data_IF_360566259555
#
_entry.id   IF_360566259555
#
_cell.length_a   1.000
_cell.length_b   1.000
_cell.length_c   1.000
_cell.angle_alpha   90.00
_cell.angle_beta   90.00
_cell.angle_gamma   90.00
#
_symmetry.space_group_name_H-M   'P 1'
#
loop_
_entity.id
_entity.type
_entity.pdbx_description
1 polymer ?
#
# COMPACT_ATOMS: atom_id res chain seq x y z
N UNK A 1 12.94 17.60 5.34
CA UNK A 1 12.05 17.17 4.01
C UNK A 1 11.42 16.15 4.17
N UNK A 2 9.97 16.53 3.33
CA UNK A 2 9.05 15.33 3.29
C UNK A 2 8.62 14.70 2.45
N UNK A 3 8.95 13.22 2.11
CA UNK A 3 8.49 12.16 1.29
C UNK A 3 7.11 11.60 0.92
N UNK A 4 6.49 12.05 0.35
CA UNK A 4 5.12 11.03 -0.09
C UNK A 4 5.10 9.90 -0.91
N UNK A 5 5.20 8.89 -0.09
CA UNK A 5 5.24 7.06 -0.94
C UNK A 5 3.57 7.05 -1.09
N UNK A 6 2.83 7.03 -2.54
CA UNK A 6 2.24 6.14 -2.85
C UNK A 6 1.92 4.32 -2.61
N UNK A 7 0.94 4.12 -1.34
CA UNK A 7 1.58 2.16 -1.80
C UNK A 7 0.05 2.48 -2.23
N UNK A 8 0.10 1.05 -2.74
CA UNK A 8 -1.30 0.64 -3.09
C UNK A 8 -1.80 -0.95 -2.88
N UNK A 9 -2.37 -1.61 -2.59
CA UNK A 9 -2.85 -2.96 -1.94
C UNK A 9 -3.29 -3.46 -3.09
N UNK A 10 -2.98 -4.90 -3.49
CA UNK A 10 -3.51 -5.55 -4.51
C UNK A 10 -3.43 -6.53 -4.26
N UNK A 11 -4.42 -7.82 -5.25
CA UNK A 11 -4.50 -8.94 -4.97
C UNK A 11 -3.43 -9.90 -4.80
N UNK A 12 -2.91 -10.93 -3.85
CA UNK A 12 -1.56 -11.67 -4.29
C UNK A 12 -2.01 -12.44 -5.73
N UNK A 13 -1.21 -12.45 -6.42
CA UNK A 13 -0.65 -13.14 -7.51
C UNK A 13 -0.78 -14.84 -7.21
N UNK A 14 -0.32 -15.29 -5.94
CA UNK A 14 -1.06 -17.06 -5.63
C UNK A 14 -2.15 -17.41 -5.53
N UNK A 15 -3.04 -16.26 -5.72
CA UNK A 15 -4.91 -16.24 -6.31
C UNK A 15 -5.09 -17.43 -6.67
N UNK A 16 -6.17 -17.53 -6.65
CA UNK A 16 -7.40 -18.17 -7.61
C UNK A 16 -8.00 -16.73 -8.35
N UNK A 17 -7.55 -16.65 -9.56
CA UNK A 17 -8.76 -15.81 -10.56
C UNK A 17 -9.68 -16.26 -11.61
N UNK A 18 -10.92 -15.87 -11.23
CA UNK A 18 -11.83 -16.43 -11.63
C UNK A 18 -12.76 -15.06 -12.09
N UNK A 19 -13.79 -14.64 -13.44
CA UNK A 19 -14.56 -13.81 -13.48
C UNK A 19 -16.00 -13.71 -12.43
N UNK A 20 -15.67 -12.31 -11.98
CA UNK A 20 -17.38 -12.96 -11.07
C UNK A 20 -18.73 -12.99 -11.91
N UNK A 21 -19.96 -12.82 -11.50
CA UNK A 21 -21.08 -13.43 -12.02
C UNK A 21 -21.30 -12.43 -12.51
N UNK A 22 -21.19 -11.19 -12.73
CA UNK A 22 -21.48 -9.88 -13.70
C UNK A 22 -20.47 -10.08 -15.11
N UNK A 23 -19.41 -11.26 -14.90
CA UNK A 23 -18.39 -11.14 -16.23
C UNK A 23 -17.74 -9.27 -16.10
N UNK A 24 -17.87 -8.78 -15.40
CA UNK A 24 -17.47 -7.46 -15.53
C UNK A 24 -16.26 -7.12 -14.84
N UNK A 25 -15.93 -7.87 -13.91
CA UNK A 25 -14.17 -8.01 -12.49
C UNK A 25 -14.38 -9.72 -12.45
N UNK A 26 -13.28 -9.26 -11.63
CA UNK A 26 -12.33 -11.20 -11.05
C UNK A 26 -13.61 -11.12 -9.78
N UNK A 27 -13.80 -12.47 -9.14
CA UNK A 27 -13.95 -12.35 -8.10
C UNK A 27 -13.15 -12.18 -6.76
N UNK A 28 -13.50 -11.23 -5.69
CA UNK A 28 -12.89 -10.97 -4.74
C UNK A 28 -12.57 -12.11 -3.79
N UNK A 29 -13.90 -12.87 -3.43
CA UNK A 29 -14.11 -13.84 -2.13
C UNK A 29 -13.08 -14.97 -2.14
N UNK A 30 -12.24 -14.66 -1.01
CA UNK A 30 -11.01 -15.73 -0.88
C UNK A 30 -9.95 -14.99 -0.97
N UNK A 31 -9.72 -14.27 -1.69
CA UNK A 31 -8.10 -13.51 -2.32
C UNK A 31 -7.63 -12.73 -1.17
N UNK A 32 -5.80 -13.15 -1.24
CA UNK A 32 -5.37 -12.27 -0.38
C UNK A 32 -5.00 -11.41 -0.79
N UNK A 33 -4.57 -10.39 0.14
CA UNK A 33 -4.22 -8.92 -0.34
C UNK A 33 -2.72 -8.41 0.25
N UNK A 34 -2.13 -7.92 -0.29
CA UNK A 34 -0.37 -7.54 0.00
C UNK A 34 -0.70 -6.09 -0.63
N UNK A 35 0.14 -5.43 0.16
CA UNK A 35 1.37 -4.16 -0.45
C UNK A 35 1.81 -4.68 -2.04
N UNK A 36 1.18 -3.77 -3.08
CA UNK A 36 1.97 -4.04 -4.33
C UNK A 36 3.89 -4.27 -4.15
N UNK A 37 4.05 -4.79 -5.21
CA UNK A 37 5.48 -5.56 -4.97
C UNK A 37 6.02 -4.00 -5.11
N UNK A 38 6.13 -3.53 -6.26
CA UNK A 38 6.84 -1.83 -6.34
C UNK A 38 6.72 -0.60 -5.03
N UNK A 39 5.49 -1.13 -4.60
CA UNK A 39 5.95 0.25 -3.67
C UNK A 39 6.07 -0.54 -2.48
N UNK A 40 6.17 -1.30 -2.55
CA UNK A 40 7.66 -2.26 -0.88
C UNK A 40 8.96 -1.93 -1.31
N UNK A 41 9.67 -1.93 -2.81
CA UNK A 41 10.78 -0.76 -2.96
C UNK A 41 10.90 0.82 -2.78
N UNK A 42 9.56 1.00 -3.64
CA UNK A 42 9.57 2.66 -3.11
C UNK A 42 8.97 2.95 -1.81
N UNK A 43 9.01 2.22 -0.75
CA UNK A 43 9.19 2.47 0.82
C UNK A 43 10.58 2.37 1.47
N UNK A 44 11.35 1.43 0.64
CA UNK A 44 12.44 1.10 0.85
C UNK A 44 13.34 1.93 0.97
N UNK A 45 13.47 2.78 -0.50
CA UNK A 45 14.60 3.87 -0.78
C UNK A 45 13.83 5.00 -0.41
N UNK A 46 12.70 5.32 0.14
CA UNK A 46 12.47 6.48 0.77
C UNK A 46 13.13 6.28 2.51
N UNK A 47 12.30 4.89 2.84
CA UNK A 47 13.35 4.90 4.31
C UNK A 47 15.02 4.97 4.32
N UNK A 48 15.55 4.71 3.17
CA UNK A 48 17.24 4.92 3.35
C UNK A 48 17.65 6.05 2.85
N UNK A 49 16.37 7.00 1.77
CA UNK A 49 16.61 8.13 1.41
C UNK A 49 16.54 9.03 3.00
N UNK A 50 15.52 8.62 4.00
CA UNK A 50 15.48 9.60 4.86
C UNK A 50 16.59 9.93 6.02
N UNK A 51 17.13 8.26 5.88
CA UNK A 51 18.44 7.51 6.62
C UNK A 51 19.61 8.98 6.31
N UNK A 52 19.87 8.80 5.20
CA UNK A 52 20.62 9.56 4.22
C UNK A 52 20.62 10.92 4.60
N UNK A 53 19.67 11.65 4.39
CA UNK A 53 19.40 12.75 4.60
C UNK A 53 19.52 13.42 6.29
N UNK A 54 18.99 12.36 7.46
CA UNK A 54 19.23 12.71 8.66
C UNK A 54 18.22 13.77 8.95
N UNK A 55 18.23 14.57 10.55
CA UNK A 55 17.75 15.75 10.21
C UNK A 55 16.23 15.33 10.91
N UNK A 56 15.20 16.34 10.28
CA UNK A 56 13.87 16.26 10.42
C UNK A 56 13.03 15.67 8.99
N UNK A 57 14.33 14.88 8.39
CA UNK A 57 13.17 13.79 7.13
C UNK A 57 12.34 13.01 7.44
N UNK A 58 11.33 13.05 7.01
CA UNK A 58 10.19 12.32 7.25
C UNK A 58 9.76 11.86 5.92
N UNK A 59 8.96 10.50 6.19
CA UNK A 59 8.51 9.68 5.34
C UNK A 59 7.07 9.25 5.61
N UNK A 60 6.31 9.90 4.38
CA UNK A 60 4.74 9.36 5.25
C UNK A 60 4.15 8.38 3.48
N UNK A 61 3.68 6.94 4.33
CA UNK A 61 2.84 6.12 3.51
C UNK A 61 1.14 7.61 2.88
N UNK A 62 0.67 7.16 1.33
CA UNK A 62 -0.88 7.00 1.80
C UNK A 62 -1.13 6.08 0.66
N UNK A 63 -2.52 5.77 0.68
CA UNK A 63 -3.50 5.05 0.22
C UNK A 63 -4.71 5.66 0.21
N UNK A 64 -5.15 4.84 -1.01
CA UNK A 64 -6.45 5.24 -1.49
C UNK A 64 -7.15 4.02 -2.04
N UNK A 65 -8.79 3.82 -1.05
CA UNK A 65 -9.27 2.77 -1.34
C UNK A 65 -10.33 2.49 -0.21
N UNK A 66 -10.60 0.85 -0.07
CA UNK A 66 -11.94 0.39 0.98
C UNK A 66 -10.84 0.16 2.30
N UNK A 67 -11.48 -0.11 3.24
CA UNK A 67 -10.86 -0.33 4.78
C UNK A 67 -9.81 -1.04 4.94
N UNK A 68 -9.37 -2.13 4.29
CA UNK A 68 -8.34 -3.41 3.80
C UNK A 68 -7.10 -2.81 3.68
N UNK A 69 -6.98 -2.09 2.80
CA UNK A 69 -6.13 -0.73 2.43
C UNK A 69 -5.06 -0.28 3.71
N UNK A 70 -5.62 -0.38 5.10
CA UNK A 70 -5.52 0.04 5.83
C UNK A 70 -3.93 -0.85 6.29
N UNK A 71 -4.12 -2.53 5.59
CA UNK A 71 -2.78 -3.53 6.44
C UNK A 71 -1.91 -3.13 5.25
N UNK A 72 -2.30 -2.45 4.48
CA UNK A 72 -0.54 -1.91 3.43
C UNK A 72 -0.15 -0.71 4.49
N UNK A 73 -0.71 0.51 4.63
CA UNK A 73 -0.53 1.26 5.35
C UNK A 73 0.44 0.84 6.38
N UNK A 74 -0.40 -0.20 7.49
CA UNK A 74 0.60 -0.66 8.58
C UNK A 74 1.94 -1.14 8.20
N UNK A 75 2.28 -1.93 6.96
CA UNK A 75 3.07 -2.14 6.67
C UNK A 75 4.58 -1.23 6.16
N UNK A 76 3.71 -0.32 5.23
CA UNK A 76 4.69 0.45 5.41
C UNK A 76 5.26 1.69 6.81
N UNK A 77 4.60 1.83 7.70
CA UNK A 77 5.08 2.03 8.78
C UNK A 77 5.82 1.01 9.47
N UNK A 78 5.49 -0.08 9.58
CA UNK A 78 6.44 -1.56 10.11
C UNK A 78 7.61 -1.26 9.35
N UNK A 79 7.80 -1.23 8.13
CA UNK A 79 9.29 -0.85 7.34
C UNK A 79 9.94 0.44 7.82
N UNK A 80 9.38 1.49 8.68
CA UNK A 80 10.15 2.83 8.95
C UNK A 80 9.63 4.42 8.47
N UNK A 81 8.21 3.97 7.57
CA UNK A 81 7.28 5.85 6.96
C UNK A 81 7.23 6.14 8.65
N UNK A 82 7.12 7.26 8.83
CA UNK A 82 7.09 7.94 10.11
C UNK A 82 5.57 7.93 10.59
N UNK A 83 4.29 8.50 9.39
CA UNK A 83 3.23 8.51 9.03
C UNK A 83 2.39 8.06 8.09
N UNK A 84 1.24 8.12 8.26
CA UNK A 84 0.35 6.81 7.40
C UNK A 84 -0.54 7.57 7.40
N UNK A 85 -1.22 7.89 6.09
CA UNK A 85 -2.25 8.68 5.64
C UNK A 85 -3.76 7.80 5.07
N UNK A 86 -4.91 7.34 5.04
CA UNK A 86 -5.50 6.60 4.69
C UNK A 86 -6.60 7.46 4.06
N UNK A 87 -7.06 7.43 2.38
CA UNK A 87 -8.08 8.28 2.32
C UNK A 87 -9.24 7.13 1.65
N UNK A 88 -10.27 7.09 2.74
CA UNK A 88 -11.15 6.43 2.81
C UNK A 88 -12.05 6.50 1.63
N UNK A 89 -11.90 5.49 0.68
CA UNK A 89 -13.31 5.25 -0.33
C UNK A 89 -13.25 3.87 -0.68
N UNK A 90 -14.51 3.60 -0.12
CA UNK A 90 -15.28 2.51 -0.36
C UNK A 90 -15.65 1.87 -1.99
N UNK A 91 -15.41 2.63 -3.11
CA UNK A 91 -16.01 2.10 -4.46
C UNK A 91 -14.95 1.93 -5.12
N UNK A 92 -13.43 2.34 -4.60
CA UNK A 92 -12.28 2.57 -4.85
C UNK A 92 -11.18 0.98 -5.30
#
# INVERSE_FOLDING_TARGET
>A
MNILVCVKQVPDMEGHFAPNASGSWFDEAGLAWRMNEYDAFAVEEAVRLKESLGGDARVTALSIGPARVAESIRKALAMGCDEGVHIDDAEA
#
